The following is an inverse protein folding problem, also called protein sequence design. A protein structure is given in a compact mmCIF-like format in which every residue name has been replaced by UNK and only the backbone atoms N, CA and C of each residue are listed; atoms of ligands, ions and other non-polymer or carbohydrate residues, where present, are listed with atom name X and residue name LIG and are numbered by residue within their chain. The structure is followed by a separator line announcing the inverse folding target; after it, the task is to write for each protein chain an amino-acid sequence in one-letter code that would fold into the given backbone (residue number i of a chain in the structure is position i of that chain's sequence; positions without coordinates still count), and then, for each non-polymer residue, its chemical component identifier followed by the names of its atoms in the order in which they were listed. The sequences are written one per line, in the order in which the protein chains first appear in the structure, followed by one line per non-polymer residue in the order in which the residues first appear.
data_IF_237448367728
#
_entry.id   IF_237448367728
#
_cell.length_a   1.000
_cell.length_b   1.000
_cell.length_c   1.000
_cell.angle_alpha   90.00
_cell.angle_beta   90.00
_cell.angle_gamma   90.00
#
_symmetry.space_group_name_H-M   'P 1'
#
loop_
_entity.id
_entity.type
_entity.pdbx_description
1 polymer ?
#
# COMPACT_ATOMS: atom_id res chain seq x y z
N UNK A 1 1.15 -12.22 -19.82
CA UNK A 1 0.90 -12.84 -18.48
C UNK A 1 -0.12 -11.81 -17.36
N UNK A 2 -0.96 -12.55 -16.84
CA UNK A 2 -1.57 -11.49 -16.25
C UNK A 2 -1.05 -11.71 -14.73
N UNK A 3 -1.04 -10.39 -14.17
CA UNK A 3 -0.44 -10.32 -12.88
C UNK A 3 -1.53 -10.12 -11.89
N UNK A 4 -1.87 -11.32 -10.85
CA UNK A 4 -2.27 -10.99 -9.73
C UNK A 4 -2.46 -10.34 -8.57
N UNK A 5 -2.89 -9.18 -8.22
CA UNK A 5 -2.84 -8.46 -7.61
C UNK A 5 -4.06 -8.07 -6.35
N UNK A 6 -4.64 -9.10 -5.90
CA UNK A 6 -5.58 -8.95 -4.54
C UNK A 6 -5.50 -7.62 -3.74
N UNK A 7 -6.26 -7.52 -3.33
CA UNK A 7 -6.45 -6.46 -2.28
C UNK A 7 -6.78 -6.80 -1.19
N UNK A 8 -6.18 -6.91 0.31
CA UNK A 8 -6.19 -7.48 1.41
C UNK A 8 -7.75 -6.62 2.05
N UNK A 9 -8.27 -6.09 1.70
CA UNK A 9 -9.22 -5.01 2.13
C UNK A 9 -10.29 -5.95 2.04
N UNK A 10 -10.62 -6.68 1.18
CA UNK A 10 -11.46 -8.08 1.18
C UNK A 10 -11.23 -9.07 2.12
N UNK A 11 -10.28 -9.19 2.98
CA UNK A 11 -9.63 -10.16 3.41
C UNK A 11 -10.58 -10.43 4.84
N UNK A 12 -10.18 -11.70 5.35
CA UNK A 12 -10.71 -11.77 7.12
C UNK A 12 -9.49 -11.03 7.88
N UNK A 13 -9.56 -10.00 8.53
CA UNK A 13 -8.62 -9.65 9.03
C UNK A 13 -8.58 -10.11 10.23
N UNK A 14 -9.37 -10.81 10.70
CA UNK A 14 -8.58 -12.26 11.87
C UNK A 14 -8.13 -13.11 11.48
N UNK A 15 -8.25 -13.25 10.25
CA UNK A 15 -7.15 -14.76 9.88
C UNK A 15 -6.15 -13.84 8.50
N UNK A 16 -5.55 -12.56 8.73
CA UNK A 16 -5.04 -11.94 7.57
C UNK A 16 -3.69 -12.73 7.09
N UNK A 17 -3.00 -13.12 7.62
CA UNK A 17 -1.52 -13.84 7.54
C UNK A 17 -1.49 -15.11 6.68
N UNK A 18 -2.60 -15.82 7.61
CA UNK A 18 -3.45 -16.97 6.69
C UNK A 18 -3.85 -16.63 5.15
N UNK A 19 -4.71 -15.40 5.26
CA UNK A 19 -5.17 -15.52 3.63
C UNK A 19 -4.01 -14.98 2.87
N UNK A 20 -3.21 -13.89 3.19
CA UNK A 20 -2.11 -13.93 2.49
C UNK A 20 -1.31 -15.17 2.28
N UNK A 21 -0.84 -16.18 2.88
CA UNK A 21 -0.35 -17.26 2.42
C UNK A 21 -1.06 -17.86 1.16
N UNK A 22 -2.15 -17.88 1.92
CA UNK A 22 -3.41 -18.42 0.54
C UNK A 22 -2.77 -17.65 -0.83
N UNK A 23 -3.40 -16.71 -0.94
CA UNK A 23 -2.91 -16.04 -2.39
C UNK A 23 -1.82 -16.08 -2.70
N UNK A 24 -0.69 -16.04 -2.10
CA UNK A 24 0.52 -16.38 -2.02
C UNK A 24 0.63 -17.70 -3.34
N UNK A 25 0.05 -18.38 -2.58
CA UNK A 25 0.28 -20.01 -2.86
C UNK A 25 -0.50 -19.90 -4.23
N UNK A 26 -1.67 -19.22 -4.99
CA UNK A 26 -2.40 -19.40 -5.75
C UNK A 26 -1.43 -18.85 -6.73
N UNK A 27 -0.51 -18.19 -6.48
CA UNK A 27 0.37 -17.62 -7.68
C UNK A 27 -0.09 -15.78 -7.77
N UNK A 28 -0.63 -15.23 -6.74
CA UNK A 28 -0.18 -13.67 -6.69
C UNK A 28 1.23 -13.31 -6.41
N UNK A 29 1.05 -12.15 -7.50
CA UNK A 29 2.70 -11.90 -7.77
C UNK A 29 2.62 -10.69 -6.70
N UNK A 30 1.57 -9.66 -6.58
CA UNK A 30 1.48 -8.42 -6.36
C UNK A 30 0.72 -8.19 -4.74
N UNK A 31 0.32 -7.82 -3.75
CA UNK A 31 -0.54 -8.32 -2.58
C UNK A 31 -0.95 -6.34 -2.99
N UNK A 32 -2.15 -6.40 -3.03
CA UNK A 32 -2.80 -4.70 -3.13
C UNK A 32 -3.13 -4.05 -1.93
N UNK A 33 -2.17 -3.33 -0.83
CA UNK A 33 -2.69 -2.57 0.38
C UNK A 33 -3.38 -1.52 0.37
N UNK A 34 -4.47 -0.96 0.22
CA UNK A 34 -5.26 0.11 0.29
C UNK A 34 -5.46 0.67 1.80
N UNK A 35 -4.88 1.75 2.08
CA UNK A 35 -4.41 2.67 2.77
C UNK A 35 -5.32 3.79 3.05
N UNK A 36 -6.16 3.78 4.04
CA UNK A 36 -7.40 5.16 4.22
C UNK A 36 -7.54 5.30 5.36
N UNK A 37 -7.71 6.86 5.45
CA UNK A 37 -7.57 7.78 6.58
C UNK A 37 -8.83 8.35 7.04
N UNK A 38 -10.41 7.87 6.37
CA UNK A 38 -11.43 8.67 7.20
C UNK A 38 -11.43 10.26 6.61
N UNK A 39 -10.61 10.62 6.18
CA UNK A 39 -10.27 12.25 6.01
C UNK A 39 -10.44 12.05 4.11
N UNK A 40 -9.34 11.61 3.42
CA UNK A 40 -9.15 12.09 1.96
C UNK A 40 -10.57 11.07 1.85
N UNK A 41 -10.80 9.82 2.21
CA UNK A 41 -11.72 9.09 1.46
C UNK A 41 -12.63 8.84 3.19
N UNK A 42 -14.38 8.19 2.60
CA UNK A 42 -14.59 7.91 4.38
C UNK A 42 -14.59 6.66 4.39
N UNK A 43 -13.83 6.16 4.92
CA UNK A 43 -13.60 5.23 5.12
C UNK A 43 -12.07 5.04 6.31
N UNK A 44 -11.63 4.20 7.14
CA UNK A 44 -10.39 3.85 7.55
C UNK A 44 -10.42 2.54 7.44
N UNK A 45 -9.07 1.93 6.82
CA UNK A 45 -8.49 0.60 6.68
C UNK A 45 -7.95 0.09 7.80
N UNK A 46 -6.56 -0.01 7.50
CA UNK A 46 -5.47 -0.24 8.80
C UNK A 46 -4.35 0.53 8.50
N UNK A 47 -3.46 0.18 9.34
CA UNK A 47 -2.15 1.20 9.18
C UNK A 47 -0.88 0.49 9.01
N UNK A 48 0.36 0.75 9.76
CA UNK A 48 1.87 0.44 9.51
C UNK A 48 1.40 -0.86 10.08
N UNK A 49 1.67 -1.04 11.47
CA UNK A 49 1.89 -2.20 12.71
C UNK A 49 1.05 -3.64 11.52
N UNK A 50 -0.27 -3.75 11.19
CA UNK A 50 -0.70 -4.31 10.31
C UNK A 50 0.26 -4.56 9.36
N UNK A 51 0.27 -3.80 8.14
CA UNK A 51 1.44 -3.85 7.15
C UNK A 51 3.07 -4.39 7.79
N UNK A 52 3.13 -4.11 8.61
CA UNK A 52 4.66 -4.58 8.98
C UNK A 52 4.95 -6.21 9.92
N UNK A 53 3.23 -6.34 10.03
CA UNK A 53 2.93 -7.75 10.89
C UNK A 53 2.90 -8.88 9.18
N UNK A 54 2.07 -8.63 8.42
CA UNK A 54 1.73 -9.23 7.09
C UNK A 54 3.21 -9.45 6.24
N UNK A 55 3.83 -8.26 6.78
CA UNK A 55 5.20 -8.51 5.40
C UNK A 55 5.95 -9.69 5.60
N UNK A 56 5.79 -10.48 6.87
CA UNK A 56 6.34 -11.87 7.18
C UNK A 56 6.16 -12.95 6.36
N UNK A 57 4.43 -12.74 6.37
CA UNK A 57 3.89 -14.15 5.56
C UNK A 57 4.02 -14.10 4.04
N UNK A 58 4.98 -13.53 3.49
CA UNK A 58 4.84 -13.42 1.96
C UNK A 58 6.24 -12.49 1.61
N UNK A 59 7.02 -13.15 0.21
CA UNK A 59 8.10 -12.68 -0.18
C UNK A 59 7.44 -11.40 -1.64
N UNK A 60 5.94 -11.64 -1.71
CA UNK A 60 5.41 -10.90 -2.38
C UNK A 60 5.81 -9.33 -3.09
N UNK A 61 5.01 -8.70 -4.23
CA UNK A 61 5.56 -7.41 -3.81
C UNK A 61 4.21 -6.80 -3.28
N UNK A 62 4.64 -5.84 -1.91
CA UNK A 62 3.57 -5.34 -1.66
C UNK A 62 3.21 -3.46 -2.44
N UNK A 63 2.09 -3.76 -3.46
CA UNK A 63 1.67 -2.36 -3.80
C UNK A 63 0.87 -1.17 -3.03
N UNK A 64 1.33 -0.30 -2.40
CA UNK A 64 0.37 0.27 -1.27
C UNK A 64 -0.26 1.69 -2.12
N UNK A 65 -1.64 1.64 -1.80
CA UNK A 65 -2.26 2.40 -2.03
C UNK A 65 -2.78 3.74 -1.25
N UNK A 66 -1.98 5.10 -1.25
CA UNK A 66 -2.38 5.68 0.18
C UNK A 66 -3.51 6.32 -0.45
N UNK A 67 -4.66 6.23 0.22
CA UNK A 67 -5.90 7.36 0.16
C UNK A 67 -6.11 7.86 1.30
N UNK A 68 -5.09 8.65 1.81
CA UNK A 68 -4.87 9.99 3.09
C UNK A 68 -4.53 10.80 2.42
N UNK A 69 -4.54 11.84 3.41
CA UNK A 69 -4.18 13.04 3.29
C UNK A 69 -2.94 13.60 4.11
N UNK A 70 -1.88 14.48 2.66
CA UNK A 70 -0.26 14.11 2.68
C UNK A 70 0.16 13.00 2.96
N UNK A 71 0.23 12.27 2.19
CA UNK A 71 0.77 10.59 2.22
C UNK A 71 2.76 10.93 2.42
N UNK A 72 2.86 12.20 1.90
CA UNK A 72 4.56 12.66 2.31
C UNK A 72 4.96 12.09 4.08
N UNK A 73 3.94 12.44 4.88
CA UNK A 73 3.88 11.99 6.19
C UNK A 73 4.16 10.34 6.72
N UNK A 74 4.20 9.90 5.54
CA UNK A 74 4.28 8.43 6.28
C UNK A 74 5.09 7.40 5.28
N UNK A 75 5.68 7.98 3.93
CA UNK A 75 6.37 7.41 3.28
C UNK A 75 7.72 6.30 3.42
N UNK A 76 8.43 7.38 4.36
CA UNK A 76 9.28 6.38 5.18
C UNK A 76 9.41 5.24 6.08
N UNK A 77 8.04 5.95 6.33
CA UNK A 77 7.76 4.47 7.64
C UNK A 77 7.38 3.22 6.60
N UNK A 78 6.69 3.52 5.31
CA UNK A 78 5.79 2.56 5.21
C UNK A 78 7.35 1.70 4.26
N UNK A 79 8.10 2.40 3.85
CA UNK A 79 9.66 1.58 3.34
C UNK A 79 10.02 0.63 4.18
N UNK A 80 9.86 1.42 5.30
CA UNK A 80 10.22 0.35 6.47
C UNK A 80 9.85 -0.72 6.80
N UNK A 81 8.13 -0.35 6.67
CA UNK A 81 7.15 -1.68 6.61
C UNK A 81 6.97 -2.58 5.66
N UNK A 82 7.76 -2.45 4.61
CA UNK A 82 8.04 -3.57 3.94
C UNK A 82 7.01 -3.39 2.17
N UNK A 83 6.92 -2.00 2.07
CA UNK A 83 6.45 -1.63 0.92
C UNK A 83 7.49 -1.82 -0.62
N UNK A 84 6.65 -1.95 -1.17
CA UNK A 84 7.83 -2.34 -2.52
C UNK A 84 7.40 -1.29 -3.70
N UNK A 85 6.24 -1.22 -3.60
CA UNK A 85 5.32 0.18 -4.90
C UNK A 85 4.76 1.00 -4.12
N UNK A 86 4.29 2.27 -4.07
CA UNK A 86 3.89 3.27 -3.63
C UNK A 86 2.74 4.37 -4.38
N UNK A 87 1.75 4.47 -4.23
CA UNK A 87 0.70 5.06 -5.23
C UNK A 87 -0.19 5.67 -4.56
N UNK A 88 0.07 7.43 -4.83
CA UNK A 88 -0.73 8.84 -4.31
C UNK A 88 -1.52 9.01 -4.74
N UNK A 89 -2.97 9.56 -4.53
CA UNK A 89 -3.37 10.54 -5.42
C UNK A 89 -3.28 11.87 -4.76
N UNK A 90 -2.70 12.77 -6.67
CA UNK A 90 -2.82 13.80 -6.71
C UNK A 90 -3.48 15.18 -5.95
N UNK A 91 -4.97 14.67 -5.52
CA UNK A 91 -5.36 15.47 -5.12
C UNK A 91 -4.89 15.81 -3.38
N UNK A 92 -4.35 14.57 -2.80
CA UNK A 92 -4.11 14.27 -1.43
C UNK A 92 -2.61 15.37 -1.00
N UNK A 93 -2.23 15.65 -2.06
CA UNK A 93 -0.44 15.64 -1.99
C UNK A 93 -0.84 17.34 -2.25
N UNK A 94 -0.35 18.21 -1.44
CA UNK A 94 0.25 19.90 -1.16
C UNK A 94 1.45 19.80 -2.59
N UNK A 95 2.21 19.07 -2.62
CA UNK A 95 3.54 19.25 -3.65
C UNK A 95 3.39 17.64 -3.67
N UNK A 96 2.94 17.39 -4.90
CA UNK A 96 2.66 16.03 -5.60
C UNK A 96 4.35 15.53 -5.99
N UNK A 97 4.98 16.41 -6.64
CA UNK A 97 6.77 16.56 -6.86
C UNK A 97 7.34 16.31 -6.12
N UNK A 98 7.54 16.88 -5.11
CA UNK A 98 7.96 16.28 -3.76
C UNK A 98 7.90 15.08 -2.77
N UNK A 99 6.24 14.59 -3.25
CA UNK A 99 6.09 12.90 -2.36
C UNK A 99 6.53 12.16 -3.78
N UNK A 100 6.26 12.32 -4.52
CA UNK A 100 7.16 11.51 -5.51
C UNK A 100 8.56 10.89 -5.05
N UNK A 101 9.37 12.26 -5.41
CA UNK A 101 10.29 12.40 -5.29
C UNK A 101 10.97 11.46 -3.94
N UNK A 102 10.39 12.14 -2.81
CA UNK A 102 10.36 11.19 -1.53
C UNK A 102 10.39 9.50 -1.46
N UNK A 103 9.35 9.14 -2.01
CA UNK A 103 9.24 7.77 -2.77
C UNK A 103 10.55 7.07 -3.53
N UNK A 104 10.47 7.52 -4.65
CA UNK A 104 11.50 7.08 -5.34
C UNK A 104 13.06 7.48 -4.62
N UNK A 105 13.32 8.10 -4.20
CA UNK A 105 14.56 8.57 -2.81
C UNK A 105 14.60 7.20 -2.22
N UNK A 106 13.62 6.46 -1.62
CA UNK A 106 14.07 5.20 -0.67
C UNK A 106 14.04 4.33 -1.87
N UNK A 107 14.30 4.32 -3.37
CA UNK A 107 14.66 3.23 -4.10
C UNK A 107 13.26 2.01 -4.62
N UNK A 108 12.47 2.76 -4.40
CA UNK A 108 10.80 2.12 -4.56
C UNK A 108 10.14 2.89 -5.82
N UNK A 109 9.52 2.16 -6.04
CA UNK A 109 8.35 2.46 -7.16
C UNK A 109 7.34 3.76 -7.28
N UNK A 110 7.35 4.87 -7.70
CA UNK A 110 5.98 5.53 -7.30
C UNK A 110 5.00 5.71 -8.24
N UNK A 111 3.53 5.64 -8.06
CA UNK A 111 2.92 6.11 -8.84
C UNK A 111 1.75 6.85 -8.35
N UNK A 112 1.07 7.70 -9.18
CA UNK A 112 0.31 8.79 -9.20
C UNK A 112 -1.24 8.55 -9.53
N UNK A 113 -2.08 9.10 -9.14
CA UNK A 113 -3.68 8.69 -9.53
C UNK A 113 -4.37 10.31 -9.47
N UNK A 114 -5.54 10.22 -10.02
CA UNK A 114 -6.21 11.21 -9.98
C UNK A 114 -7.71 10.70 -9.61
N UNK A 115 -8.58 11.19 -8.58
CA UNK A 115 -9.77 10.70 -8.19
C UNK A 115 -10.75 11.52 -9.08
N UNK A 116 -11.56 10.71 -9.90
CA UNK A 116 -12.44 10.68 -10.61
C UNK A 116 -13.63 10.68 -10.15
#
# INVERSE_FOLDING_TARGET
MNCLSPSILSADFSKLGEEIKTVDEAGAQYIHIDVMDGSFVPSISFGMPVIRSIRKCTDKIFDVHLMIDEPIRYIDELVDCGADLITVHAESCKHLDRTIEAIKERGIIAGDRKST
#
